data_IF_697562627148
#
_entry.id   IF_697562627148
#
_cell.length_a   1.000
_cell.length_b   1.000
_cell.length_c   1.000
_cell.angle_alpha   90.00
_cell.angle_beta   90.00
_cell.angle_gamma   90.00
#
_symmetry.space_group_name_H-M   'P 1'
#
loop_
_entity.id
_entity.type
_entity.pdbx_description
1 polymer ?
#
# COMPACT_ATOMS: atom_id res chain seq x y z
N UNK A 1 -6.55 10.17 26.24
CA UNK A 1 -6.07 10.98 25.94
C UNK A 1 -5.84 10.38 25.24
N UNK A 2 -5.74 10.08 25.51
CA UNK A 2 -5.46 10.31 25.04
C UNK A 2 -5.73 10.07 24.29
N UNK A 3 -6.03 10.56 24.18
CA UNK A 3 -5.85 10.35 23.27
C UNK A 3 -5.33 10.67 22.43
N UNK A 4 -5.92 10.29 22.33
CA UNK A 4 -5.46 10.46 21.95
C UNK A 4 -5.33 11.07 20.48
N UNK A 5 -4.72 11.50 20.70
CA UNK A 5 -4.79 12.35 19.19
C UNK A 5 -3.96 10.77 18.48
N UNK A 6 -4.59 10.27 17.34
CA UNK A 6 -3.34 9.31 17.12
C UNK A 6 -2.96 10.21 15.63
N UNK A 7 -1.20 9.95 15.78
CA UNK A 7 -1.10 10.26 14.54
C UNK A 7 -0.90 9.74 13.43
N UNK A 8 -0.89 10.49 11.99
CA UNK A 8 -1.78 10.10 10.67
C UNK A 8 -0.24 9.61 10.02
N UNK A 9 -0.81 8.08 9.76
CA UNK A 9 -0.26 7.14 9.16
C UNK A 9 -0.18 6.82 7.51
N UNK A 10 0.65 7.42 7.02
CA UNK A 10 0.47 7.44 5.71
C UNK A 10 2.02 6.72 4.88
N UNK A 11 1.56 5.70 3.24
CA UNK A 11 2.17 4.46 2.79
C UNK A 11 2.69 5.47 1.73
N UNK A 12 3.40 5.39 1.24
CA UNK A 12 3.52 5.56 -0.27
C UNK A 12 3.54 4.82 -1.07
N UNK A 13 3.13 4.58 -2.07
CA UNK A 13 2.02 4.59 -3.63
C UNK A 13 2.76 4.59 -4.44
N UNK A 14 3.15 3.75 -5.63
CA UNK A 14 3.38 4.05 -6.91
C UNK A 14 2.39 3.46 -7.80
N UNK A 15 1.61 4.52 -8.61
CA UNK A 15 0.46 4.31 -9.85
C UNK A 15 0.79 5.17 -11.18
N UNK A 16 0.02 4.61 -11.99
CA UNK A 16 -0.11 4.84 -13.35
C UNK A 16 -1.18 4.63 -13.95
N UNK A 17 -1.54 4.80 -15.20
CA UNK A 17 -2.43 4.22 -15.73
C UNK A 17 -2.01 3.49 -17.10
N UNK A 18 -3.04 2.61 -17.20
CA UNK A 18 -2.79 1.48 -18.41
C UNK A 18 -4.54 1.62 -19.43
N UNK A 19 -4.66 2.43 -20.32
CA UNK A 19 -5.58 1.80 -21.15
C UNK A 19 -6.78 2.07 -20.10
N UNK A 20 -6.59 3.11 -19.48
CA UNK A 20 -7.64 4.03 -18.48
C UNK A 20 -7.38 3.13 -17.24
N UNK A 21 -7.24 1.97 -16.93
CA UNK A 21 -7.11 1.46 -15.71
C UNK A 21 -6.29 2.13 -14.88
N UNK A 22 -6.02 2.57 -13.82
CA UNK A 22 -5.15 2.95 -12.58
C UNK A 22 -4.75 1.57 -12.07
N UNK A 23 -3.56 1.93 -12.53
CA UNK A 23 -2.59 0.26 -11.25
C UNK A 23 -2.13 1.25 -10.16
N UNK A 24 -1.42 0.22 -9.29
CA UNK A 24 -0.49 0.75 -8.20
C UNK A 24 -0.30 -0.23 -7.57
N UNK A 25 0.79 -0.27 -6.38
CA UNK A 25 1.88 -0.98 -5.23
C UNK A 25 1.82 0.05 -4.66
N UNK A 26 1.93 -0.40 -3.16
CA UNK A 26 2.66 0.18 -1.89
C UNK A 26 4.23 0.15 -2.63
N UNK A 27 4.76 1.24 -1.97
CA UNK A 27 6.34 0.72 -2.10
C UNK A 27 7.08 -0.58 -1.16
N UNK A 28 6.70 -0.38 0.05
CA UNK A 28 7.01 -1.32 0.83
C UNK A 28 6.54 -2.47 0.18
N UNK A 29 5.53 -2.78 -0.31
CA UNK A 29 4.87 -4.18 -0.82
C UNK A 29 5.23 -4.10 -2.22
N UNK A 30 6.27 -4.24 -2.97
CA UNK A 30 5.86 -4.26 -4.50
C UNK A 30 5.66 -5.23 -5.46
N UNK A 31 5.37 -6.56 -4.55
CA UNK A 31 5.00 -7.35 -4.99
C UNK A 31 3.25 -7.79 -5.49
N UNK A 32 2.89 -6.85 -4.99
CA UNK A 32 1.05 -6.63 -4.58
C UNK A 32 0.54 -5.42 -5.06
N UNK A 33 0.01 -5.91 -6.86
CA UNK A 33 -0.52 -4.72 -7.03
C UNK A 33 -2.23 -4.92 -6.80
N UNK A 34 -2.48 -3.20 -7.41
CA UNK A 34 -4.39 -3.07 -7.28
C UNK A 34 -4.40 -2.57 -8.00
N UNK A 35 -5.86 -2.59 -8.70
CA UNK A 35 -6.64 -1.23 -9.88
C UNK A 35 -7.73 -1.20 -9.48
N UNK A 36 -7.82 0.08 -10.11
CA UNK A 36 -9.16 0.82 -9.93
C UNK A 36 -9.58 1.39 -11.31
N UNK A 37 -10.56 1.75 -11.68
CA UNK A 37 -10.99 2.44 -12.98
C UNK A 37 -10.90 3.71 -12.67
N UNK A 38 -10.95 4.31 -11.37
CA UNK A 38 -10.96 5.76 -11.02
C UNK A 38 -9.58 6.08 -10.38
N UNK A 39 -9.13 6.88 -10.03
CA UNK A 39 -7.89 7.28 -8.99
C UNK A 39 -8.55 6.91 -8.06
N UNK A 40 -9.73 7.55 -7.08
CA UNK A 40 -10.25 7.23 -6.02
C UNK A 40 -10.92 5.60 -5.58
N UNK A 41 -10.94 4.92 -6.71
CA UNK A 41 -11.46 3.57 -6.20
C UNK A 41 -10.04 2.71 -6.31
N UNK A 42 -8.90 3.17 -7.36
CA UNK A 42 -7.67 2.23 -6.88
C UNK A 42 -7.17 2.92 -5.54
N UNK A 43 -7.32 4.24 -4.62
CA UNK A 43 -6.98 4.21 -3.64
C UNK A 43 -7.67 3.58 -2.57
N UNK A 44 -9.06 3.41 -2.96
CA UNK A 44 -9.71 2.55 -1.76
C UNK A 44 -9.04 0.95 -2.08
N UNK A 45 -8.81 0.64 -3.23
CA UNK A 45 -8.49 -1.15 -3.24
C UNK A 45 -7.43 -0.96 -2.36
N UNK A 46 -6.46 0.18 -2.83
CA UNK A 46 -5.22 0.06 -2.22
C UNK A 46 -5.29 0.08 -0.60
N UNK A 47 -6.09 1.05 -0.06
CA UNK A 47 -5.94 1.05 1.33
C UNK A 47 -6.71 -0.46 1.87
N UNK A 48 -7.49 -1.36 1.40
CA UNK A 48 -8.01 -2.48 1.55
C UNK A 48 -6.54 -3.34 1.32
N UNK A 49 -6.07 -3.66 0.68
CA UNK A 49 -5.01 -4.25 0.04
C UNK A 49 -3.49 -3.89 1.42
N UNK A 50 -3.58 -2.81 1.97
CA UNK A 50 -2.55 -2.24 3.00
C UNK A 50 -3.52 -3.29 4.20
N UNK A 51 -4.47 -3.03 4.50
CA UNK A 51 -5.24 -3.78 5.99
C UNK A 51 -4.56 -5.31 5.63
N UNK A 52 -5.03 -5.80 4.52
CA UNK A 52 -4.71 -7.53 4.30
C UNK A 52 -3.28 -8.02 4.59
N UNK A 53 -2.40 -7.04 4.05
CA UNK A 53 -0.92 -7.25 3.93
C UNK A 53 -0.50 -7.16 5.43
N UNK A 54 -1.05 -5.96 5.91
CA UNK A 54 -0.78 -5.60 7.84
C UNK A 54 -1.29 -6.68 8.66
N UNK A 55 -2.60 -7.25 8.07
CA UNK A 55 -3.22 -8.08 9.06
C UNK A 55 -2.41 -9.18 9.60
N UNK A 56 -1.18 -10.02 9.60
CA UNK A 56 -0.76 -10.90 9.66
C UNK A 56 -1.06 -12.21 9.29
N UNK A 57 -2.56 -12.00 8.22
CA UNK A 57 -2.90 -13.34 8.02
C UNK A 57 -2.54 -14.07 6.51
N UNK A 58 -1.90 -12.89 5.85
CA UNK A 58 -0.86 -13.59 4.93
C UNK A 58 0.30 -13.65 5.08
N UNK A 59 1.03 -14.91 4.80
CA UNK A 59 2.26 -15.67 5.30
C UNK A 59 2.92 -15.43 3.97
N UNK A 60 4.56 -15.02 4.22
CA UNK A 60 5.27 -14.58 3.23
C UNK A 60 5.48 -13.75 2.41
N UNK A 61 4.89 -12.66 3.20
CA UNK A 61 4.54 -11.44 3.33
C UNK A 61 6.13 -10.54 2.83
N UNK A 62 6.68 -9.87 1.53
CA UNK A 62 7.98 -9.24 1.20
C UNK A 62 7.63 -8.03 1.66
N UNK A 63 9.04 -7.18 2.35
CA UNK A 63 8.73 -6.09 2.33
C UNK A 63 10.52 -5.68 2.44
N UNK A 64 9.93 -4.42 2.01
CA UNK A 64 10.92 -3.22 1.69
C UNK A 64 11.86 -2.34 2.87
N UNK A 65 12.98 -2.69 2.91
CA UNK A 65 13.75 -2.42 4.34
C UNK A 65 15.26 -2.42 3.72
N UNK A 66 16.24 -1.21 4.12
CA UNK A 66 16.99 -0.55 3.98
C UNK A 66 18.31 -1.09 5.05
N UNK A 67 19.76 -1.07 4.51
CA UNK A 67 20.33 -2.15 5.52
C UNK A 67 21.91 -1.59 4.71
N UNK A 68 22.51 -1.11 5.93
CA UNK A 68 23.79 -0.23 5.45
C UNK A 68 25.21 -1.58 4.93
N UNK A 69 25.52 -1.30 4.22
CA UNK A 69 26.28 -2.15 3.28
C UNK A 69 28.22 -1.89 3.28
N UNK A 70 27.93 -0.17 3.95
CA UNK A 70 29.63 -0.22 4.32
C UNK A 70 29.78 1.21 3.92
#
# INVERSE_FOLDING_TARGET
>A
NRRTMKAMTTARYVHWQDEGIWLGYFEEFPDYMTQGETLEELQRNLRDLYADLTSGQISGIRRVAELPVG
#
